data_IF_628691061433
#
_entry.id   IF_628691061433
#
_cell.length_a   1.000
_cell.length_b   1.000
_cell.length_c   1.000
_cell.angle_alpha   90.00
_cell.angle_beta   90.00
_cell.angle_gamma   90.00
#
_symmetry.space_group_name_H-M   'P 1'
#
loop_
_entity.id
_entity.type
_entity.pdbx_description
1 polymer ?
#
# COMPACT_ATOMS: atom_id res chain seq x y z
N UNK A 1 31.93 10.13 17.89
CA UNK A 1 31.95 9.05 17.00
C UNK A 1 30.61 9.24 17.39
N UNK A 2 29.73 9.82 16.29
CA UNK A 2 28.18 8.68 16.15
C UNK A 2 27.86 7.36 15.71
N UNK A 3 27.35 6.55 16.70
CA UNK A 3 27.06 5.04 16.45
C UNK A 3 25.79 5.39 15.80
N UNK A 4 25.75 4.98 14.40
CA UNK A 4 24.53 4.73 13.68
C UNK A 4 24.61 3.20 13.58
N UNK A 5 23.46 3.05 14.90
CA UNK A 5 22.76 2.05 15.21
C UNK A 5 21.70 1.80 15.65
N UNK A 6 20.97 2.68 14.24
CA UNK A 6 19.53 2.47 14.75
C UNK A 6 19.10 1.91 13.38
N UNK A 7 19.24 0.55 13.02
CA UNK A 7 18.61 -0.41 12.23
C UNK A 7 17.07 0.24 13.17
N UNK A 8 16.26 0.38 12.68
CA UNK A 8 15.03 0.58 13.53
C UNK A 8 14.51 -0.76 13.29
N UNK A 9 14.55 -1.55 14.23
CA UNK A 9 14.09 -3.25 14.81
C UNK A 9 12.74 -2.85 14.72
N UNK A 10 12.09 -2.89 13.77
CA UNK A 10 10.75 -3.04 13.80
C UNK A 10 10.11 -4.84 14.32
N UNK A 11 10.04 -4.15 15.76
CA UNK A 11 9.76 -5.53 16.54
C UNK A 11 8.41 -6.20 15.56
N UNK A 12 8.19 -7.33 15.22
CA UNK A 12 7.38 -7.73 13.98
C UNK A 12 6.03 -7.44 15.41
N UNK A 13 5.17 -6.18 14.60
CA UNK A 13 3.74 -6.09 15.57
C UNK A 13 3.58 -7.58 15.25
N UNK A 14 2.21 -7.40 16.35
CA UNK A 14 1.02 -8.24 16.25
C UNK A 14 0.50 -8.70 15.23
N UNK A 15 0.04 -9.68 14.68
CA UNK A 15 -0.82 -9.88 13.15
C UNK A 15 -1.99 -9.03 13.29
N UNK A 16 -2.35 -8.44 14.11
CA UNK A 16 -3.53 -7.78 14.08
C UNK A 16 -2.85 -6.41 13.11
N UNK A 17 -1.68 -5.77 13.78
CA UNK A 17 -0.94 -4.90 13.48
C UNK A 17 -0.47 -4.89 12.13
N UNK A 18 0.02 -5.98 11.92
CA UNK A 18 0.54 -6.11 10.01
C UNK A 18 -0.37 -6.81 9.63
N UNK A 19 -1.84 -6.95 9.84
CA UNK A 19 -3.22 -6.40 8.76
C UNK A 19 -3.73 -4.84 9.02
N UNK A 20 -3.78 -4.43 9.69
CA UNK A 20 -3.50 -3.30 10.02
C UNK A 20 -2.82 -2.02 8.81
N UNK A 21 -1.30 -2.78 9.07
CA UNK A 21 -0.65 -1.99 7.98
C UNK A 21 -0.68 -2.39 6.68
N UNK A 22 -1.18 -3.46 6.34
CA UNK A 22 -1.25 -3.55 4.96
C UNK A 22 -3.00 -2.69 4.34
N UNK A 23 -4.07 -2.74 5.13
CA UNK A 23 -5.08 -2.00 5.21
C UNK A 23 -4.71 -0.23 4.50
N UNK A 24 -3.76 0.41 5.98
CA UNK A 24 -3.47 1.53 5.82
C UNK A 24 -2.60 1.68 4.37
N UNK A 25 -1.57 0.87 4.06
CA UNK A 25 -1.07 1.13 3.02
C UNK A 25 -1.21 0.99 1.52
N UNK A 26 -2.27 0.14 1.89
CA UNK A 26 -3.11 -0.57 0.78
C UNK A 26 -4.38 0.39 -0.13
N UNK A 27 -4.98 0.82 1.29
CA UNK A 27 -6.00 1.62 0.59
C UNK A 27 -5.81 2.46 -1.06
N UNK A 28 -6.69 1.95 -1.89
CA UNK A 28 -6.75 2.44 -3.38
C UNK A 28 -8.15 3.32 -3.68
N UNK A 29 -9.12 3.49 -2.72
CA UNK A 29 -10.28 4.21 -3.40
C UNK A 29 -9.95 5.77 -4.07
N UNK A 30 -8.50 6.51 -3.52
CA UNK A 30 -8.61 7.66 -4.21
C UNK A 30 -7.75 7.65 -5.88
N UNK A 31 -7.04 6.49 -5.11
CA UNK A 31 -6.52 6.15 -6.99
C UNK A 31 -7.64 5.61 -8.31
N UNK A 32 -8.43 4.71 -7.44
CA UNK A 32 -9.47 3.82 -8.47
C UNK A 32 -10.61 5.24 -9.03
N UNK A 33 -10.39 5.89 -7.80
CA UNK A 33 -11.59 7.46 -8.52
C UNK A 33 -11.40 8.14 -9.47
N UNK A 34 -10.37 8.07 -9.40
CA UNK A 34 -9.26 9.16 -10.80
C UNK A 34 -9.41 8.17 -11.68
N UNK A 35 -9.28 7.00 -11.47
CA UNK A 35 -9.43 5.95 -12.78
C UNK A 35 -10.88 5.94 -13.48
N UNK A 36 -11.86 5.49 -12.71
CA UNK A 36 -13.18 6.28 -13.35
C UNK A 36 -13.43 7.20 -13.51
N UNK A 37 -13.15 8.08 -12.95
CA UNK A 37 -13.40 9.83 -13.61
C UNK A 37 -12.95 10.08 -15.05
N UNK A 38 -11.63 9.70 -15.18
CA UNK A 38 -10.83 9.04 -16.87
C UNK A 38 -11.61 8.40 -17.86
N UNK A 39 -11.69 7.22 -16.74
CA UNK A 39 -12.90 6.49 -17.90
C UNK A 39 -14.25 6.85 -18.52
N UNK A 40 -14.83 7.81 -17.22
CA UNK A 40 -16.25 7.86 -17.67
C UNK A 40 -16.34 8.89 -18.87
N UNK A 41 -15.14 9.47 -19.48
CA UNK A 41 -15.05 10.53 -20.64
C UNK A 41 -16.02 11.55 -20.55
N UNK A 42 -16.21 12.13 -19.30
CA UNK A 42 -17.38 13.17 -18.64
C UNK A 42 -16.26 14.47 -18.68
N UNK A 43 -14.80 14.10 -18.53
CA UNK A 43 -13.48 15.17 -18.20
C UNK A 43 -13.00 15.53 -19.78
N UNK A 44 -13.26 17.05 -20.16
CA UNK A 44 -12.18 17.59 -21.37
C UNK A 44 -10.49 17.11 -20.64
N UNK A 45 -10.39 15.87 -21.09
CA UNK A 45 -8.58 15.83 -20.83
C UNK A 45 -7.56 16.49 -21.76
N UNK A 46 -8.54 17.16 -22.87
CA UNK A 46 -7.49 17.47 -24.15
C UNK A 46 -7.09 19.34 -23.42
N UNK A 47 -7.32 19.74 -22.16
CA UNK A 47 -7.36 20.86 -21.21
C UNK A 47 -6.59 20.34 -20.39
N UNK A 48 -4.62 21.33 -20.14
CA UNK A 48 -3.76 20.67 -19.47
C UNK A 48 -4.20 20.99 -18.16
N UNK A 49 -4.73 21.66 -17.64
CA UNK A 49 -5.55 22.52 -16.19
C UNK A 49 -6.16 20.75 -15.84
N UNK A 50 -6.94 20.12 -16.33
CA UNK A 50 -7.76 18.74 -16.27
C UNK A 50 -7.28 17.52 -16.14
N UNK A 51 -6.24 17.35 -17.08
CA UNK A 51 -5.26 16.28 -17.01
C UNK A 51 -4.52 16.47 -15.90
N UNK A 52 -3.88 17.68 -15.27
CA UNK A 52 -2.85 17.53 -14.50
C UNK A 52 -3.49 17.57 -12.74
N UNK A 53 -4.75 18.17 -12.89
CA UNK A 53 -5.86 17.54 -11.64
C UNK A 53 -6.31 16.25 -11.58
N UNK A 54 -6.44 15.63 -12.49
CA UNK A 54 -7.21 13.84 -12.21
C UNK A 54 -5.55 12.94 -12.44
N UNK A 55 -4.24 13.29 -13.08
CA UNK A 55 -2.81 13.28 -12.63
C UNK A 55 -2.95 11.51 -12.89
N UNK A 56 -3.51 10.64 -13.81
CA UNK A 56 -3.90 9.01 -14.32
C UNK A 56 -2.46 8.80 -14.01
N UNK A 57 -1.09 9.43 -14.57
CA UNK A 57 0.05 8.96 -14.43
C UNK A 57 0.60 8.61 -12.82
N UNK A 58 0.31 9.87 -12.06
CA UNK A 58 0.35 9.37 -10.81
C UNK A 58 -0.35 8.35 -9.99
N UNK A 59 -1.58 8.16 -10.36
CA UNK A 59 -2.30 7.42 -9.80
C UNK A 59 -2.13 5.78 -10.25
N UNK A 60 -1.85 5.60 -11.51
CA UNK A 60 -1.24 4.13 -11.79
C UNK A 60 -0.22 4.01 -11.21
N UNK A 61 0.76 5.23 -11.16
CA UNK A 61 1.96 4.56 -10.24
C UNK A 61 1.69 4.43 -8.61
N UNK A 62 0.82 5.41 -7.90
CA UNK A 62 0.63 4.72 -6.64
C UNK A 62 -0.35 2.95 -6.70
N UNK A 63 -0.95 2.91 -7.36
CA UNK A 63 -1.77 1.66 -7.58
C UNK A 63 -0.51 0.62 -7.49
N UNK A 64 0.21 1.07 -8.54
CA UNK A 64 1.60 -0.34 -9.04
C UNK A 64 2.46 -0.47 -7.23
N UNK A 65 2.71 0.55 -6.76
CA UNK A 65 3.88 0.82 -5.60
C UNK A 65 2.98 0.46 -4.24
N UNK A 66 1.60 0.64 -4.07
CA UNK A 66 1.05 0.24 -3.15
C UNK A 66 0.46 -1.21 -3.21
N UNK A 67 -0.02 -1.98 -4.43
CA UNK A 67 0.49 -3.31 -4.51
C UNK A 67 1.22 -4.27 -4.17
N UNK A 68 2.43 -3.72 -5.02
CA UNK A 68 3.92 -4.12 -4.75
C UNK A 68 4.31 -4.47 -3.27
N UNK A 69 3.99 -2.80 -2.22
CA UNK A 69 4.16 -3.17 -0.82
C UNK A 69 3.13 -4.72 -0.20
N UNK A 70 1.89 -4.28 -0.83
CA UNK A 70 0.95 -5.25 -0.32
C UNK A 70 1.24 -6.59 -0.20
N UNK A 71 2.03 -7.08 -1.75
CA UNK A 71 2.51 -8.71 -1.86
C UNK A 71 4.12 -8.74 -0.82
N UNK A 72 4.30 -7.55 -1.01
CA UNK A 72 5.66 -7.88 0.14
C UNK A 72 4.96 -8.35 1.76
N UNK A 73 4.22 -7.12 1.70
CA UNK A 73 3.73 -7.78 3.74
C UNK A 73 3.12 -8.94 3.79
N UNK A 74 2.04 -9.30 2.50
CA UNK A 74 1.97 -10.93 2.58
C UNK A 74 2.96 -11.91 3.25
N UNK A 75 3.37 -11.75 1.75
CA UNK A 75 4.69 -12.27 1.64
C UNK A 75 5.67 -12.48 3.05
N UNK A 76 6.16 -11.55 3.82
CA UNK A 76 6.72 -11.56 4.46
C UNK A 76 5.92 -11.95 6.15
N UNK A 77 4.51 -12.05 5.93
CA UNK A 77 3.93 -12.16 7.33
C UNK A 77 3.99 -14.10 6.96
N UNK A 78 3.23 -14.54 5.90
CA UNK A 78 3.61 -16.03 5.06
C UNK A 78 4.84 -16.64 5.83
N UNK A 79 5.84 -15.82 5.63
CA UNK A 79 7.37 -16.40 5.96
C UNK A 79 7.74 -16.03 7.48
N UNK A 80 6.63 -15.46 8.03
CA UNK A 80 7.21 -15.32 9.61
C UNK A 80 6.00 -15.82 10.46
N UNK A 81 5.07 -16.09 9.89
CA UNK A 81 4.11 -16.80 11.08
C UNK A 81 4.14 -17.13 12.11
N UNK A 82 5.46 -17.28 12.64
CA UNK A 82 5.97 -18.48 14.15
C UNK A 82 6.62 -17.18 14.41
N UNK A 83 6.75 -16.05 14.31
CA UNK A 83 7.19 -14.47 14.79
C UNK A 83 5.98 -13.54 15.21
N UNK A 84 5.03 -14.23 15.05
CA UNK A 84 3.51 -13.43 15.16
C UNK A 84 2.74 -13.87 16.49
N UNK A 85 2.40 -13.55 17.80
CA UNK A 85 2.38 -13.52 18.61
C UNK A 85 0.79 -13.56 18.61
N UNK A 86 0.21 -13.54 17.99
CA UNK A 86 -1.90 -13.70 17.80
C UNK A 86 -1.73 -14.34 16.20
N UNK A 87 -1.19 -14.94 15.79
CA UNK A 87 -1.27 -15.46 14.38
C UNK A 87 -2.41 -16.97 14.53
N UNK A 88 -3.48 -16.95 14.00
CA UNK A 88 -4.40 -17.60 14.13
C UNK A 88 -4.01 -19.26 14.16
N UNK A 89 -4.31 -20.02 15.12
CA UNK A 89 -3.72 -21.26 14.97
C UNK A 89 -4.45 -22.36 13.55
N UNK A 90 -5.29 -21.95 13.31
CA UNK A 90 -6.48 -22.65 11.92
C UNK A 90 -5.53 -22.20 10.85
N UNK A 91 -4.57 -21.19 10.31
CA UNK A 91 -4.12 -20.43 9.41
C UNK A 91 -2.40 -21.00 9.39
N UNK A 92 -1.80 -21.44 10.63
CA UNK A 92 -0.66 -22.04 11.03
C UNK A 92 -0.31 -23.40 9.96
#
# INVERSE_FOLDING_TARGET
>A
MWTNDDELKINPPCWESALFFLDTFTYMESEFGIVDLVATGMFDLSHPETAQELDLEKSLRALRQKSSIAKSIVKWIAENKDLLDDYPDHLR
#
